data_IF_506459357614
#
_entry.id   IF_506459357614
#
_cell.length_a   1.000
_cell.length_b   1.000
_cell.length_c   1.000
_cell.angle_alpha   90.00
_cell.angle_beta   90.00
_cell.angle_gamma   90.00
#
_symmetry.space_group_name_H-M   'P 1'
#
loop_
_entity.id
_entity.type
_entity.pdbx_description
1 polymer ?
#
# COMPACT_ATOMS: atom_id res chain seq x y z
N UNK A 1 -21.33 18.30 -29.28
CA UNK A 1 -20.61 18.81 -28.28
C UNK A 1 -20.87 17.62 -27.15
N UNK A 2 -22.27 18.12 -26.87
CA UNK A 2 -22.47 17.16 -25.70
C UNK A 2 -23.20 15.89 -25.31
N UNK A 3 -23.73 15.61 -27.12
CA UNK A 3 -23.36 14.27 -27.10
C UNK A 3 -22.07 13.13 -27.24
N UNK A 4 -20.31 13.83 -27.57
CA UNK A 4 -19.45 13.73 -27.90
C UNK A 4 -18.81 13.54 -26.34
N UNK A 5 -18.92 14.36 -25.32
CA UNK A 5 -18.96 14.36 -23.98
C UNK A 5 -19.55 12.82 -23.05
N UNK A 6 -21.18 12.92 -23.79
CA UNK A 6 -21.84 12.03 -23.33
C UNK A 6 -21.22 10.38 -23.42
N UNK A 7 -20.66 10.12 -25.19
CA UNK A 7 -19.78 9.31 -25.69
C UNK A 7 -18.52 8.89 -24.69
N UNK A 8 -17.93 9.54 -23.99
CA UNK A 8 -15.97 9.56 -23.71
C UNK A 8 -17.02 9.15 -22.32
N UNK A 9 -17.90 9.82 -21.73
CA UNK A 9 -18.39 9.03 -20.13
C UNK A 9 -18.48 7.74 -20.21
N UNK A 10 -19.62 7.12 -21.38
CA UNK A 10 -19.83 5.73 -21.28
C UNK A 10 -18.75 5.04 -21.50
N UNK A 11 -17.85 5.59 -22.58
CA UNK A 11 -16.95 4.58 -22.94
C UNK A 11 -15.90 4.22 -21.57
N UNK A 12 -15.51 5.32 -20.65
CA UNK A 12 -14.80 5.47 -19.74
C UNK A 12 -15.66 4.75 -18.45
N UNK A 13 -16.86 4.72 -18.46
CA UNK A 13 -17.16 3.63 -17.58
C UNK A 13 -17.55 2.23 -17.64
N UNK A 14 -17.16 1.97 -19.27
CA UNK A 14 -17.12 0.68 -19.38
C UNK A 14 -15.84 -0.17 -19.25
N UNK A 15 -14.62 1.10 -19.50
CA UNK A 15 -13.14 0.72 -18.72
C UNK A 15 -13.29 0.41 -17.36
N UNK A 16 -13.80 1.35 -16.97
CA UNK A 16 -13.67 1.18 -15.63
C UNK A 16 -14.36 -0.25 -14.89
N UNK A 17 -15.59 -0.54 -15.45
CA UNK A 17 -16.18 -2.09 -15.32
C UNK A 17 -15.20 -3.00 -15.55
N UNK A 18 -14.82 -2.72 -16.41
CA UNK A 18 -13.71 -4.17 -17.19
C UNK A 18 -12.09 -3.66 -16.27
N UNK A 19 -12.06 -3.19 -16.08
CA UNK A 19 -10.70 -2.54 -14.85
C UNK A 19 -10.72 -3.02 -13.62
N UNK A 20 -11.86 -2.99 -13.24
CA UNK A 20 -12.16 -3.74 -11.81
C UNK A 20 -12.72 -4.89 -12.24
N UNK A 21 -12.69 -5.81 -12.80
CA UNK A 21 -13.11 -7.18 -13.16
C UNK A 21 -11.65 -7.72 -13.41
N UNK A 22 -10.96 -6.98 -14.39
CA UNK A 22 -9.32 -7.32 -14.34
C UNK A 22 -8.50 -7.05 -13.36
N UNK A 23 -8.73 -5.92 -12.13
CA UNK A 23 -7.99 -6.04 -11.20
C UNK A 23 -8.58 -7.13 -9.52
N UNK A 24 -9.51 -8.06 -10.80
CA UNK A 24 -9.59 -8.95 -9.31
C UNK A 24 -8.19 -9.25 -9.35
N UNK A 25 -7.16 -9.03 -8.48
CA UNK A 25 -6.25 -10.02 -7.52
C UNK A 25 -5.51 -9.78 -9.07
N UNK A 26 -4.60 -8.63 -8.92
CA UNK A 26 -3.44 -8.75 -9.76
C UNK A 26 -2.35 -9.05 -7.85
N UNK A 27 -2.49 -10.15 -8.17
CA UNK A 27 -1.47 -10.75 -7.04
C UNK A 27 0.22 -10.55 -7.58
N UNK A 28 -0.04 -9.39 -6.81
CA UNK A 28 1.55 -8.93 -6.67
C UNK A 28 1.71 -10.47 -6.08
N UNK A 29 3.14 -11.20 -6.33
CA UNK A 29 3.12 -12.11 -5.98
C UNK A 29 4.74 -12.20 -5.00
N UNK A 30 3.16 -11.69 -3.79
CA UNK A 30 3.74 -11.62 -2.41
C UNK A 30 3.41 -13.03 -2.43
N UNK A 31 4.61 -13.80 -2.01
CA UNK A 31 4.84 -15.22 -2.13
C UNK A 31 3.57 -16.08 -1.37
N UNK A 32 2.98 -17.23 -2.19
CA UNK A 32 2.06 -17.29 -1.25
C UNK A 32 1.59 -17.66 0.03
N UNK A 33 0.45 -16.52 0.37
CA UNK A 33 -0.27 -16.77 1.69
C UNK A 33 -0.96 -17.90 1.17
N UNK A 34 -0.06 -19.36 2.57
CA UNK A 34 -1.34 -19.94 2.50
C UNK A 34 -1.82 -20.14 3.76
N UNK A 35 -2.95 -19.82 3.25
CA UNK A 35 -4.51 -19.86 3.70
C UNK A 35 -4.51 -21.20 4.10
N UNK A 36 -4.10 -20.77 6.00
CA UNK A 36 -4.23 -22.19 6.71
C UNK A 36 -5.84 -22.34 6.21
N UNK A 37 -5.94 -23.67 6.37
CA UNK A 37 -7.22 -24.11 6.39
C UNK A 37 -8.44 -23.71 7.31
N UNK A 38 -9.69 -23.25 7.33
CA UNK A 38 -10.45 -22.78 7.98
C UNK A 38 -10.66 -23.83 8.95
N UNK A 39 -10.33 -24.97 9.54
CA UNK A 39 -11.04 -26.18 10.46
C UNK A 39 -10.89 -25.76 11.70
N UNK A 40 -10.50 -24.78 12.52
CA UNK A 40 -10.47 -24.68 13.82
C UNK A 40 -11.19 -23.11 14.50
N UNK A 41 -11.63 -22.65 13.94
CA UNK A 41 -12.28 -21.10 14.37
C UNK A 41 -14.23 -20.82 13.79
N UNK A 42 -14.34 -22.27 13.88
CA UNK A 42 -16.08 -22.54 13.69
C UNK A 42 -16.23 -22.68 15.64
N UNK A 43 -16.32 -21.27 15.56
CA UNK A 43 -17.50 -20.72 17.06
C UNK A 43 -17.24 -19.10 17.26
N UNK A 44 -17.35 -18.18 15.91
CA UNK A 44 -17.68 -17.16 16.54
C UNK A 44 -18.63 -16.70 15.99
N UNK A 45 -19.87 -15.73 16.39
CA UNK A 45 -21.08 -15.40 16.06
C UNK A 45 -20.73 -14.68 14.13
N UNK A 46 -21.84 -15.43 14.09
CA UNK A 46 -22.19 -14.80 12.46
C UNK A 46 -22.84 -13.25 12.24
N UNK A 47 -21.57 -12.47 12.15
CA UNK A 47 -21.29 -11.32 12.18
C UNK A 47 -20.99 -10.51 11.20
N UNK A 48 -21.32 -10.63 10.04
CA UNK A 48 -20.57 -10.30 8.73
C UNK A 48 -19.61 -8.79 9.09
N UNK A 49 -18.31 -9.43 9.15
CA UNK A 49 -17.57 -8.53 9.16
C UNK A 49 -17.28 -7.34 8.47
N UNK A 50 -17.48 -6.29 8.71
CA UNK A 50 -17.56 -4.89 7.95
C UNK A 50 -16.29 -4.71 6.79
N UNK A 51 -17.00 -4.56 5.73
CA UNK A 51 -16.00 -5.11 4.41
C UNK A 51 -14.75 -3.79 4.89
N UNK A 52 -15.09 -2.37 5.17
CA UNK A 52 -13.95 -1.56 5.52
C UNK A 52 -12.80 -1.95 6.68
N UNK A 53 -12.91 -2.65 7.43
CA UNK A 53 -12.48 -3.35 8.51
C UNK A 53 -11.46 -4.28 7.86
N UNK A 54 -11.88 -5.43 6.47
CA UNK A 54 -11.10 -6.06 6.16
C UNK A 54 -10.26 -5.01 5.03
N UNK A 55 -10.92 -3.92 4.30
CA UNK A 55 -9.80 -3.10 3.64
C UNK A 55 -8.64 -2.21 4.76
N UNK A 56 -9.59 -2.07 5.39
CA UNK A 56 -8.05 -1.50 6.80
C UNK A 56 -7.20 -2.45 7.06
N UNK A 57 -7.25 -3.85 7.35
CA UNK A 57 -6.38 -4.89 7.77
C UNK A 57 -5.57 -4.99 6.65
N UNK A 58 -5.94 -5.11 5.46
CA UNK A 58 -4.77 -4.83 3.95
C UNK A 58 -3.93 -3.60 3.87
N UNK A 59 -4.33 -2.50 4.17
CA UNK A 59 -3.78 -1.49 4.46
C UNK A 59 -2.51 -1.44 5.26
N UNK A 60 -2.89 -1.84 6.88
CA UNK A 60 -2.38 -2.13 7.95
C UNK A 60 -1.34 -2.92 7.64
N UNK A 61 -1.51 -4.10 6.70
CA UNK A 61 -0.47 -5.03 6.15
C UNK A 61 0.68 -4.09 5.31
N UNK A 62 0.20 -3.67 4.23
CA UNK A 62 1.50 -2.96 4.07
C UNK A 62 2.14 -1.50 4.38
N UNK A 63 1.72 -1.11 5.78
CA UNK A 63 2.20 -0.27 6.41
C UNK A 63 3.52 -0.76 7.61
N UNK A 64 3.09 -1.93 7.85
CA UNK A 64 3.20 -2.97 8.42
C UNK A 64 5.28 -3.29 7.45
N UNK A 65 4.96 -3.60 6.53
CA UNK A 65 5.78 -3.76 5.20
C UNK A 65 6.66 -2.76 5.22
N UNK A 66 6.39 -1.56 4.45
CA UNK A 66 6.59 -0.12 4.37
C UNK A 66 7.42 -0.04 5.62
N UNK A 67 7.23 -0.51 7.07
CA UNK A 67 8.20 0.20 8.68
C UNK A 67 8.86 -1.41 8.43
N UNK A 68 8.73 -2.05 8.08
CA UNK A 68 10.02 -3.11 8.13
C UNK A 68 11.37 -2.94 6.84
N UNK A 69 11.05 -2.75 5.72
CA UNK A 69 11.74 -2.35 4.44
C UNK A 69 12.61 -1.31 4.96
N UNK A 70 11.86 -0.14 5.53
CA UNK A 70 12.29 1.36 5.87
C UNK A 70 13.45 0.78 6.81
N UNK A 71 13.27 0.28 7.44
CA UNK A 71 14.17 -0.09 8.86
C UNK A 71 15.33 -1.23 8.62
N UNK A 72 14.95 -1.94 7.95
CA UNK A 72 16.03 -3.16 7.79
C UNK A 72 16.64 -3.30 6.64
N UNK A 73 16.33 -2.07 5.47
CA UNK A 73 17.56 -1.65 4.12
C UNK A 73 18.13 -0.34 4.77
N UNK A 74 17.40 0.51 5.93
CA UNK A 74 18.01 1.41 6.81
C UNK A 74 19.47 1.06 7.55
N UNK A 75 19.22 0.21 7.75
CA UNK A 75 19.74 -0.71 8.74
C UNK A 75 20.78 -1.89 8.07
N UNK A 76 21.16 -1.33 6.78
CA UNK A 76 22.04 -2.21 5.77
C UNK A 76 23.33 -1.86 5.57
N UNK A 77 23.75 -0.34 5.90
CA UNK A 77 24.60 0.45 5.52
C UNK A 77 25.27 0.83 4.41
N UNK A 78 24.05 0.70 3.45
CA UNK A 78 24.22 0.68 1.99
C UNK A 78 23.60 2.17 1.47
N UNK A 79 23.17 2.98 2.80
CA UNK A 79 22.89 4.26 2.67
C UNK A 79 23.51 5.25 3.21
N UNK A 80 23.44 6.30 2.49
CA UNK A 80 24.87 7.85 3.07
C UNK A 80 23.70 8.37 3.88
N UNK A 81 23.83 9.36 4.96
CA UNK A 81 23.53 9.76 5.87
C UNK A 81 22.11 10.72 5.61
N UNK A 82 22.25 11.55 4.66
CA UNK A 82 21.46 12.05 3.77
C UNK A 82 20.22 11.57 3.48
N UNK A 83 20.33 10.32 2.81
CA UNK A 83 19.19 9.56 2.51
C UNK A 83 18.70 8.91 4.11
N UNK A 84 19.61 8.51 4.51
CA UNK A 84 18.89 7.63 5.53
C UNK A 84 18.03 8.50 6.65
N UNK A 85 18.68 9.92 6.74
CA UNK A 85 17.56 10.83 7.26
C UNK A 85 15.92 10.87 6.78
N UNK A 86 16.07 10.71 5.19
CA UNK A 86 14.60 10.51 4.53
C UNK A 86 13.78 9.21 4.43
N UNK A 87 14.73 8.33 4.69
CA UNK A 87 14.18 7.21 5.03
C UNK A 87 13.78 7.07 6.28
N UNK A 88 14.22 7.48 7.29
CA UNK A 88 14.01 7.86 8.76
C UNK A 88 12.38 8.46 9.38
N UNK A 89 12.64 9.81 7.98
CA UNK A 89 11.63 10.48 7.80
C UNK A 89 10.25 9.55 7.55
N UNK A 90 10.22 9.12 6.32
CA UNK A 90 9.20 8.33 5.54
C UNK A 90 8.47 6.97 6.35
N UNK A 91 9.55 6.32 7.30
CA UNK A 91 9.59 5.98 8.25
C UNK A 91 8.34 5.67 9.24
N UNK A 92 8.75 6.98 9.88
CA UNK A 92 7.91 7.42 11.04
C UNK A 92 6.17 7.96 10.29
N UNK A 93 6.11 8.45 8.97
CA UNK A 93 5.18 8.64 8.55
C UNK A 93 4.19 7.25 8.63
N UNK A 94 5.02 6.36 8.32
CA UNK A 94 4.15 4.73 7.84
C UNK A 94 4.30 4.02 9.41
N UNK A 95 4.69 4.67 10.25
CA UNK A 95 4.53 4.48 11.56
C UNK A 95 3.59 4.91 12.51
N UNK A 96 2.96 6.13 12.20
CA UNK A 96 1.61 6.96 12.06
C UNK A 96 0.66 6.44 11.33
N UNK A 97 0.45 6.52 9.92
CA UNK A 97 -0.19 5.78 9.59
C UNK A 97 -1.02 4.34 9.98
N UNK A 98 0.48 3.48 10.18
CA UNK A 98 0.23 1.80 11.26
C UNK A 98 -1.27 2.59 12.47
N UNK A 99 -0.47 3.36 13.18
CA UNK A 99 -1.16 3.66 14.48
C UNK A 99 -2.59 4.04 14.54
N UNK A 100 -2.94 4.34 13.29
CA UNK A 100 -4.41 5.33 13.16
C UNK A 100 -5.11 3.71 12.42
N UNK A 101 -4.53 3.09 11.85
CA UNK A 101 -5.54 2.12 11.11
C UNK A 101 -5.83 1.06 12.34
N UNK A 102 -4.56 0.95 13.18
CA UNK A 102 -4.89 -0.17 14.35
C UNK A 102 -5.62 0.68 15.45
N UNK A 103 -5.95 1.69 15.49
CA UNK A 103 -6.81 2.21 16.37
C UNK A 103 -8.13 2.23 15.43
N UNK A 104 -8.55 2.63 14.62
CA UNK A 104 -9.64 2.28 13.89
C UNK A 104 -10.47 0.39 13.49
N UNK A 105 -9.40 -0.08 13.15
CA UNK A 105 -9.38 -1.68 13.06
C UNK A 105 -10.26 -2.17 14.65
N UNK A 106 -9.48 -1.54 15.63
CA UNK A 106 -9.73 -2.04 16.76
C UNK A 106 -11.49 -1.02 17.01
N UNK A 107 -11.21 0.09 17.67
CA UNK A 107 -12.75 0.52 17.60
C UNK A 107 -13.71 0.18 16.61
N UNK A 108 -13.95 -0.47 15.66
CA UNK A 108 -14.44 -0.96 14.81
C UNK A 108 -14.66 -2.96 15.56
N UNK A 109 -13.94 -2.84 16.45
CA UNK A 109 -14.22 -4.31 17.13
C UNK A 109 -13.54 -5.50 16.38
N UNK A 110 -12.50 -5.35 15.14
CA UNK A 110 -11.41 -6.42 14.71
C UNK A 110 -10.35 -6.03 15.63
N UNK A 111 -9.56 -7.38 15.54
CA UNK A 111 -8.30 -7.84 15.77
C UNK A 111 -6.89 -6.95 14.85
N UNK A 112 -6.55 -6.03 14.84
CA UNK A 112 -5.24 -6.14 14.09
C UNK A 112 -4.23 -6.51 13.22
N UNK A 113 -3.76 -6.81 12.17
CA UNK A 113 -2.91 -8.09 11.86
C UNK A 113 -1.72 -7.60 12.82
N UNK A 114 -1.17 -8.50 13.06
CA UNK A 114 0.30 -8.29 13.25
C UNK A 114 1.39 -8.64 12.01
N UNK A 115 2.59 -7.74 12.07
CA UNK A 115 3.55 -7.86 11.16
C UNK A 115 3.95 -8.89 11.22
N UNK A 116 4.67 -9.42 9.82
CA UNK A 116 5.60 -10.75 9.81
C UNK A 116 6.87 -10.50 10.80
N UNK A 117 7.70 -11.29 10.64
CA UNK A 117 8.86 -11.51 10.75
C UNK A 117 10.01 -10.91 10.27
N UNK A 118 11.37 -9.97 10.72
CA UNK A 118 12.03 -9.79 9.57
C UNK A 118 12.45 -10.67 8.87
N UNK A 119 12.91 -12.23 9.08
CA UNK A 119 13.65 -12.93 8.42
C UNK A 119 12.65 -12.95 6.99
N UNK A 120 11.14 -13.16 7.18
CA UNK A 120 9.94 -13.47 6.37
C UNK A 120 9.69 -12.06 5.20
N UNK A 121 10.18 -10.75 5.94
CA UNK A 121 10.37 -9.72 5.31
C UNK A 121 11.60 -9.74 4.56
N UNK A 122 12.73 -10.08 4.47
CA UNK A 122 13.88 -9.93 4.11
C UNK A 122 13.90 -10.92 3.31
N UNK A 123 13.39 -12.10 3.29
CA UNK A 123 13.22 -13.01 1.95
C UNK A 123 11.92 -12.45 0.98
N UNK A 124 11.25 -11.80 1.42
CA UNK A 124 9.35 -11.53 0.32
C UNK A 124 10.15 -10.04 -0.27
N UNK A 125 11.14 -9.47 0.18
CA UNK A 125 11.44 -8.08 -0.08
C UNK A 125 13.12 -8.02 -1.11
N UNK A 126 13.14 -9.21 -0.92
CA UNK A 126 14.62 -9.92 -1.39
C UNK A 126 15.51 -8.55 -0.68
N UNK A 127 15.67 -8.34 -0.05
CA UNK A 127 16.75 -7.53 0.87
C UNK A 127 18.00 -7.80 0.44
N UNK A 128 18.45 -9.45 0.68
CA UNK A 128 19.66 -9.81 0.58
C UNK A 128 20.29 -9.66 -0.92
N UNK A 129 19.89 -9.08 -2.20
CA UNK A 129 20.29 -8.48 -2.92
C UNK A 129 20.49 -7.14 -3.46
N UNK A 130 20.33 -6.15 -2.81
CA UNK A 130 20.98 -5.01 -2.63
C UNK A 130 22.45 -4.78 -2.38
N UNK A 131 22.85 -4.19 -2.92
CA UNK A 131 24.34 -3.72 -3.29
C UNK A 131 24.85 -2.51 -3.42
N UNK A 132 23.43 -1.78 -3.16
CA UNK A 132 24.38 -0.36 -3.35
C UNK A 132 22.98 1.09 -3.12
N UNK A 133 22.94 2.17 -2.36
CA UNK A 133 21.98 3.25 -2.15
C UNK A 133 21.22 3.20 -3.43
N UNK A 134 21.44 3.11 -4.27
CA UNK A 134 20.27 3.07 -5.38
C UNK A 134 19.46 1.88 -5.70
N UNK A 135 19.68 0.65 -5.30
CA UNK A 135 18.86 -0.40 -5.24
C UNK A 135 18.18 -0.25 -4.11
N UNK A 136 18.57 0.54 -3.06
CA UNK A 136 17.47 0.71 -1.70
C UNK A 136 16.65 1.60 -1.84
N UNK A 137 16.93 2.79 -2.54
CA UNK A 137 15.91 3.68 -3.20
C UNK A 137 15.13 2.97 -4.33
N UNK A 138 15.52 2.54 -5.17
CA UNK A 138 14.67 2.07 -6.39
C UNK A 138 13.50 1.01 -5.31
N UNK A 139 13.79 -0.05 -4.81
CA UNK A 139 13.22 -0.51 -3.75
C UNK A 139 11.97 0.16 -3.12
N UNK A 140 12.32 0.94 -2.75
CA UNK A 140 11.48 2.52 -1.65
C UNK A 140 10.43 2.60 -2.47
N UNK A 141 11.22 3.23 -3.83
CA UNK A 141 10.34 4.29 -4.85
C UNK A 141 9.10 3.07 -5.43
N UNK A 142 9.75 1.42 -5.69
CA UNK A 142 8.51 0.25 -5.85
C UNK A 142 7.39 0.15 -4.54
N UNK A 143 7.80 0.26 -3.31
CA UNK A 143 6.92 -0.03 -2.40
C UNK A 143 5.96 0.99 -2.50
N UNK A 144 6.56 2.53 -2.27
CA UNK A 144 5.44 3.21 -2.40
C UNK A 144 4.42 4.09 -3.64
N UNK A 145 5.12 3.45 -4.91
CA UNK A 145 4.12 3.21 -5.86
C UNK A 145 2.90 2.25 -5.97
N UNK A 146 3.70 0.97 -5.25
CA UNK A 146 2.36 -0.19 -4.40
C UNK A 146 1.92 0.39 -3.79
N UNK A 147 1.65 1.40 -2.59
CA UNK A 147 0.96 1.50 -1.21
C UNK A 147 0.14 2.98 -2.00
N UNK A 148 0.45 3.98 -2.73
CA UNK A 148 -0.09 4.85 -3.61
C UNK A 148 -1.41 3.89 -4.28
N UNK A 149 -0.71 3.30 -5.23
CA UNK A 149 -2.09 2.18 -6.10
C UNK A 149 -3.02 1.67 -5.16
N UNK A 150 -2.62 0.88 -4.16
CA UNK A 150 -3.77 0.40 -3.18
C UNK A 150 -4.68 1.32 -2.92
N UNK A 151 -4.06 1.99 -2.05
CA UNK A 151 -5.06 3.44 -1.25
C UNK A 151 -5.75 3.78 -2.75
N UNK A 152 -5.46 4.25 -3.75
CA UNK A 152 -6.30 4.82 -4.60
C UNK A 152 -7.04 4.24 -5.23
N UNK A 153 -7.17 2.72 -5.06
CA UNK A 153 -8.06 1.76 -5.72
C UNK A 153 -9.05 1.47 -4.31
N UNK A 154 -8.56 1.47 -3.68
CA UNK A 154 -9.46 1.09 -2.54
C UNK A 154 -10.24 2.23 -1.66
N UNK A 155 -10.15 3.49 -2.12
CA UNK A 155 -10.91 4.94 -1.90
C UNK A 155 -12.47 4.48 -2.65
N UNK A 156 -12.61 3.96 -4.03
CA UNK A 156 -14.14 3.69 -4.42
C UNK A 156 -14.98 2.65 -3.80
N UNK A 157 -14.14 1.53 -3.14
CA UNK A 157 -14.34 0.42 -2.46
C UNK A 157 -15.33 0.51 -0.81
N UNK A 158 -14.99 1.36 0.02
CA UNK A 158 -15.03 1.94 1.34
C UNK A 158 -16.72 2.86 1.34
N UNK A 159 -16.83 2.49 2.29
CA UNK A 159 -18.42 2.55 2.91
C UNK A 159 -18.10 3.65 3.69
N UNK A 160 -17.82 4.09 4.79
CA UNK A 160 -17.12 5.26 5.32
C UNK A 160 -16.80 6.40 4.80
N UNK A 161 -17.67 7.53 4.99
CA UNK A 161 -16.35 8.55 4.37
C UNK A 161 -15.59 9.27 4.66
N UNK A 162 -15.43 8.77 6.47
CA UNK A 162 -14.27 9.07 7.18
C UNK A 162 -13.36 8.56 6.80
N UNK A 163 -13.28 7.19 6.07
CA UNK A 163 -12.14 6.23 6.08
C UNK A 163 -11.75 6.42 4.67
N UNK A 164 -12.95 6.63 3.48
CA UNK A 164 -11.96 7.52 2.18
C UNK A 164 -11.16 8.59 2.41
N UNK A 165 -11.68 9.34 3.75
CA UNK A 165 -10.88 10.51 3.32
C UNK A 165 -9.27 10.49 3.94
N UNK A 166 -9.43 9.46 4.94
CA UNK A 166 -8.15 9.16 5.47
C UNK A 166 -7.68 8.08 4.53
N UNK A 167 -7.88 7.42 3.39
CA UNK A 167 -7.26 6.71 2.50
C UNK A 167 -7.18 7.47 1.39
N UNK A 168 -7.42 8.89 1.41
CA UNK A 168 -7.06 9.97 0.20
C UNK A 168 -5.98 10.26 1.06
N UNK A 169 -5.78 10.69 2.08
CA UNK A 169 -4.36 11.50 2.93
C UNK A 169 -3.56 9.96 2.75
N UNK A 170 -3.58 9.36 3.18
CA UNK A 170 -2.31 7.80 2.84
C UNK A 170 -2.18 8.00 1.36
N UNK A 171 -2.63 7.80 0.53
CA UNK A 171 -2.75 8.06 -0.84
C UNK A 171 -1.78 9.07 -1.41
N UNK A 172 -1.91 10.25 -1.01
CA UNK A 172 -1.29 11.74 -0.76
C UNK A 172 0.25 11.45 -0.38
N UNK A 173 0.52 11.21 0.60
CA UNK A 173 1.56 10.83 1.70
C UNK A 173 2.59 9.87 0.72
N UNK A 174 1.76 8.87 0.74
CA UNK A 174 2.45 8.09 -0.24
C UNK A 174 3.50 8.31 -1.73
N UNK A 175 2.39 9.20 -2.52
CA UNK A 175 2.68 9.69 -3.86
C UNK A 175 4.02 10.29 -3.53
N UNK A 176 3.49 11.84 -2.32
CA UNK A 176 4.68 12.55 -1.83
C UNK A 176 6.11 11.47 -2.19
N UNK A 177 6.24 10.50 -1.07
CA UNK A 177 7.58 9.66 -1.04
C UNK A 177 7.65 9.17 -1.91
N UNK A 178 6.96 8.51 -2.51
CA UNK A 178 7.06 8.34 -4.40
C UNK A 178 7.84 8.99 -5.28
N UNK A 179 7.27 10.23 -5.04
CA UNK A 179 7.82 11.24 -6.38
C UNK A 179 9.48 11.70 -5.47
N UNK A 180 9.63 11.88 -4.61
CA UNK A 180 10.57 12.55 -3.55
C UNK A 180 11.86 11.07 -3.52
N UNK A 181 11.46 10.11 -3.93
CA UNK A 181 12.60 9.19 -4.34
C UNK A 181 13.05 8.60 -5.87
N UNK A 182 11.66 9.09 -6.43
CA UNK A 182 12.16 9.30 -7.95
C UNK A 182 12.94 10.45 -8.40
N UNK A 183 12.70 11.77 -7.63
CA UNK A 183 13.82 13.01 -7.86
C UNK A 183 14.98 12.32 -7.20
N UNK A 184 14.87 11.85 -6.72
CA UNK A 184 16.38 11.73 -5.90
C UNK A 184 17.01 10.32 -6.97
N UNK A 185 16.84 9.61 -7.43
CA UNK A 185 17.44 8.92 -8.89
C UNK A 185 17.02 9.64 -9.99
N UNK A 186 17.25 10.79 -10.29
CA UNK A 186 16.77 11.43 -11.45
C UNK A 186 15.69 10.48 -12.79
N UNK A 187 15.01 10.38 -12.16
CA UNK A 187 13.62 9.23 -12.85
C UNK A 187 12.86 10.33 -13.28
N UNK A 188 12.36 10.72 -14.42
CA UNK A 188 11.51 11.67 -15.25
C UNK A 188 10.32 11.57 -14.83
N UNK A 189 9.41 12.61 -14.71
CA UNK A 189 8.01 12.53 -14.57
C UNK A 189 7.29 11.87 -15.78
N UNK A 190 6.36 10.94 -15.26
CA UNK A 190 5.76 10.16 -16.07
C UNK A 190 5.06 11.23 -17.23
N UNK A 191 4.90 10.68 -18.37
CA UNK A 191 4.25 12.32 -19.54
C UNK A 191 2.77 11.87 -18.90
N UNK A 192 1.97 10.76 -19.02
CA UNK A 192 0.66 10.42 -18.80
C UNK A 192 -0.25 10.51 -17.90
N UNK A 193 -1.11 11.39 -17.51
CA UNK A 193 -1.71 11.64 -16.39
C UNK A 193 -2.58 10.33 -15.85
N UNK A 194 -2.77 10.50 -14.24
CA UNK A 194 -3.63 9.33 -14.02
C UNK A 194 -2.44 7.99 -13.92
N UNK A 195 -1.54 8.59 -13.08
CA UNK A 195 -0.33 7.58 -12.84
C UNK A 195 -0.89 6.40 -11.81
N UNK A 196 -1.60 7.02 -10.73
CA UNK A 196 -2.06 5.74 -9.31
C UNK A 196 -3.85 5.44 -9.67
N UNK A 197 -3.96 4.15 -9.64
CA UNK A 197 -5.13 3.49 -9.20
C UNK A 197 -5.61 2.27 -10.10
#
# INVERSE_FOLDING_TARGET
MFEEISRVADHDESQRRSFLRKVGFVAVNLGAIAVASPARAAKQANGDVDPDVNIMQGALAIEHEGIAAYRLAGASGLLTPGTLKVATIFMGHHQQHRDSLEALIAKAGGSPVKPKSDAQYTQELNLGSLKSEGDVVALAAKLEQGATNAYAGQVAALRNRQLTHLFTQLCADESVHWTTLNNAMAVPIPMKAYLFG
#
